data_IF_056920003996
#
_entry.id   IF_056920003996
#
_cell.length_a   1.000
_cell.length_b   1.000
_cell.length_c   1.000
_cell.angle_alpha   90.00
_cell.angle_beta   90.00
_cell.angle_gamma   90.00
#
_symmetry.space_group_name_H-M   'P 1'
#
loop_
_entity.id
_entity.type
_entity.pdbx_description
1 polymer ?
#
# COMPACT_ATOMS: atom_id res chain seq x y z
N UNK A 1 -4.66 -10.68 6.97
CA UNK A 1 -6.00 -10.59 6.29
C UNK A 1 -5.84 -10.09 4.93
N UNK A 2 -6.91 -10.39 4.36
CA UNK A 2 -6.66 -9.56 3.00
C UNK A 2 -8.28 -8.54 3.02
N UNK A 3 -7.48 -7.29 3.15
CA UNK A 3 -8.70 -5.92 2.59
C UNK A 3 -8.27 -5.39 1.65
N UNK A 4 -9.42 -5.52 0.60
CA UNK A 4 -9.80 -4.60 -0.15
C UNK A 4 -10.80 -3.62 -0.01
N UNK A 5 -10.29 -2.07 -0.84
CA UNK A 5 -10.67 -1.07 -1.01
C UNK A 5 -11.67 -0.84 -2.12
N UNK A 6 -11.66 0.15 -2.62
CA UNK A 6 -12.88 0.44 -4.04
C UNK A 6 -12.43 1.74 -4.82
N UNK A 7 -12.92 2.21 -5.99
CA UNK A 7 -12.59 3.24 -6.51
C UNK A 7 -12.65 4.77 -5.78
N UNK A 8 -12.94 4.81 -4.39
CA UNK A 8 -13.32 5.95 -3.75
C UNK A 8 -12.56 5.66 -2.54
N UNK A 9 -12.41 7.30 -1.75
CA UNK A 9 -11.60 7.61 -0.64
C UNK A 9 -11.75 6.29 0.05
N UNK A 10 -10.51 5.37 0.89
CA UNK A 10 -11.14 4.47 2.23
C UNK A 10 -10.15 4.47 3.10
N UNK A 11 -10.18 4.28 4.16
CA UNK A 11 -9.56 4.30 5.47
C UNK A 11 -9.79 2.90 5.77
N UNK A 12 -8.67 2.04 5.82
CA UNK A 12 -8.07 0.32 5.79
C UNK A 12 -7.49 0.52 7.16
N UNK A 13 -7.03 -0.46 7.83
CA UNK A 13 -6.40 -0.67 9.55
C UNK A 13 -6.56 -2.40 9.32
N UNK A 14 -5.28 -2.85 8.87
CA UNK A 14 -5.11 -4.23 9.14
C UNK A 14 -5.62 -4.76 10.20
N UNK A 15 -4.96 -3.79 11.43
CA UNK A 15 -4.95 -4.15 13.26
C UNK A 15 -4.01 -4.86 13.34
N UNK A 16 -3.91 -6.42 13.46
CA UNK A 16 -2.82 -7.39 13.89
C UNK A 16 -3.05 -8.70 13.09
N UNK A 17 -2.00 -9.31 12.98
CA UNK A 17 -1.62 -10.41 11.77
C UNK A 17 -0.77 -9.86 10.87
N UNK A 18 -0.65 -10.45 9.57
CA UNK A 18 0.07 -10.47 8.36
C UNK A 18 -0.90 -10.20 7.47
N UNK A 19 -1.34 -8.80 7.27
CA UNK A 19 -2.40 -8.26 6.12
C UNK A 19 -1.72 -8.16 5.32
N UNK A 20 -2.63 -7.95 3.69
CA UNK A 20 -2.66 -7.37 2.44
C UNK A 20 -3.37 -6.47 2.42
N UNK A 21 -3.22 -5.27 1.97
CA UNK A 21 -4.07 -3.87 1.77
C UNK A 21 -4.12 -4.06 0.53
N UNK A 22 -5.38 -3.46 -0.39
CA UNK A 22 -5.49 -2.75 -1.26
C UNK A 22 -6.68 -1.85 -1.25
N UNK A 23 -6.38 -0.05 -1.78
CA UNK A 23 -6.42 0.98 -1.43
C UNK A 23 -7.41 0.96 -2.44
N UNK A 24 -7.15 0.50 -3.69
CA UNK A 24 -7.89 0.37 -4.99
C UNK A 24 -7.63 2.02 -5.26
N UNK A 25 -8.28 3.03 -6.64
CA UNK A 25 -8.45 4.30 -6.64
C UNK A 25 -8.73 4.62 -5.62
N UNK A 26 -8.22 5.74 -5.38
CA UNK A 26 -8.43 7.15 -4.25
C UNK A 26 -7.33 7.72 -3.68
N UNK A 27 -7.71 8.49 -2.46
CA UNK A 27 -6.21 8.95 -1.49
C UNK A 27 -6.56 8.47 -0.56
N UNK A 28 -6.62 7.41 -0.13
CA UNK A 28 -6.21 6.63 0.66
C UNK A 28 -5.84 6.69 2.35
N UNK A 29 -6.45 5.91 3.16
CA UNK A 29 -5.58 5.62 4.69
C UNK A 29 -5.09 4.62 4.87
N UNK A 30 -4.24 3.94 4.40
CA UNK A 30 -3.67 2.74 4.65
C UNK A 30 -2.84 1.85 5.84
N UNK A 31 -3.43 1.28 7.30
CA UNK A 31 -2.42 1.01 8.33
C UNK A 31 -2.39 -0.38 7.96
N UNK A 32 -1.24 -0.96 8.10
CA UNK A 32 -0.74 -2.41 8.07
C UNK A 32 -1.24 -2.96 9.44
N UNK A 33 -0.43 -2.02 10.62
CA UNK A 33 -0.87 -2.18 12.11
C UNK A 33 0.33 -3.49 12.68
N UNK A 34 0.25 -4.20 13.44
CA UNK A 34 0.86 -5.25 13.99
C UNK A 34 1.42 -6.41 13.12
N UNK A 35 2.48 -6.77 12.96
CA UNK A 35 2.42 -8.06 11.81
C UNK A 35 3.55 -8.24 10.98
N UNK A 36 3.44 -8.95 9.55
CA UNK A 36 4.41 -8.50 8.86
C UNK A 36 3.22 -7.87 7.93
N UNK A 37 3.05 -7.12 7.25
CA UNK A 37 2.12 -6.07 6.53
C UNK A 37 2.53 -5.89 4.94
N UNK A 38 1.44 -6.17 4.33
CA UNK A 38 1.54 -5.90 2.28
C UNK A 38 0.66 -4.56 2.23
N UNK A 39 1.10 -3.73 1.34
CA UNK A 39 0.28 -2.73 0.08
C UNK A 39 0.13 -3.75 -1.40
N UNK A 40 -0.87 -3.53 -1.52
CA UNK A 40 -0.89 -4.42 -2.51
C UNK A 40 -1.44 -3.23 -3.64
N UNK A 41 -0.66 -3.24 -4.71
CA UNK A 41 -0.41 -2.07 -6.21
C UNK A 41 -0.35 -3.27 -6.87
N UNK A 42 -0.63 -4.54 -7.43
CA UNK A 42 -0.53 -5.35 -8.30
C UNK A 42 -1.22 -5.32 -9.25
N UNK A 43 -2.65 -4.44 -8.99
CA UNK A 43 -3.73 -4.06 -10.19
C UNK A 43 -2.93 -2.94 -10.85
N UNK A 44 -2.60 -2.15 -10.57
CA UNK A 44 -1.80 -0.94 -11.33
C UNK A 44 -0.79 -1.70 -12.72
N UNK A 45 -1.22 -0.36 -13.70
CA UNK A 45 -0.83 -0.58 -15.04
C UNK A 45 -0.10 0.61 -15.18
N UNK A 46 0.39 1.19 -14.19
CA UNK A 46 0.94 2.80 -13.95
C UNK A 46 1.70 2.52 -12.99
N UNK A 47 2.69 2.95 -13.39
CA UNK A 47 4.44 2.83 -12.30
C UNK A 47 3.68 3.85 -10.99
N UNK A 48 4.13 2.95 -10.12
CA UNK A 48 3.80 3.46 -8.96
C UNK A 48 5.22 3.87 -7.82
N UNK A 49 5.34 5.16 -7.30
CA UNK A 49 6.74 5.27 -6.18
C UNK A 49 6.02 5.11 -4.50
N UNK A 50 6.36 3.90 -3.95
CA UNK A 50 6.45 3.55 -2.84
C UNK A 50 7.28 3.50 -1.76
N UNK A 51 7.78 4.67 -1.23
CA UNK A 51 8.48 4.45 0.33
C UNK A 51 8.00 4.14 1.48
N UNK A 52 8.21 2.78 2.20
CA UNK A 52 7.78 2.61 3.79
C UNK A 52 8.84 2.56 4.45
N UNK A 53 9.81 3.62 4.73
CA UNK A 53 10.96 4.40 5.39
C UNK A 53 10.08 5.90 5.14
N UNK A 54 9.75 6.21 4.48
CA UNK A 54 8.89 7.58 5.14
C UNK A 54 7.37 7.96 4.96
N UNK A 55 6.75 6.54 4.41
CA UNK A 55 5.33 6.51 4.54
C UNK A 55 5.20 7.46 3.26
N UNK A 56 5.89 7.48 2.30
CA UNK A 56 5.15 7.89 0.88
C UNK A 56 4.66 7.04 -0.29
N UNK A 57 3.39 7.52 -0.86
CA UNK A 57 2.98 6.68 -2.13
C UNK A 57 2.22 7.97 -3.05
N UNK A 58 2.54 7.30 -4.32
CA UNK A 58 2.25 8.58 -5.57
C UNK A 58 2.33 7.59 -6.49
N UNK A 59 1.45 8.00 -7.53
CA UNK A 59 1.31 7.49 -9.05
C UNK A 59 0.45 6.39 -8.69
N UNK A 60 -0.31 6.06 -10.25
CA UNK A 60 -1.18 4.85 -9.97
C UNK A 60 -2.25 5.43 -9.09
N UNK A 61 -2.74 4.06 -8.68
CA UNK A 61 -3.98 3.90 -7.49
C UNK A 61 -3.11 4.48 -5.80
N UNK A 62 -1.69 4.67 -5.96
CA UNK A 62 -1.09 5.20 -4.54
C UNK A 62 -1.21 6.81 -4.77
N UNK A 63 -2.06 7.42 -5.72
CA UNK A 63 -1.93 9.16 -5.76
C UNK A 63 -3.05 9.46 -5.14
N UNK A 64 -2.04 10.19 -3.86
CA UNK A 64 -2.79 11.07 -2.63
C UNK A 64 -3.48 10.22 -1.21
N UNK A 65 -2.75 8.59 -1.49
CA UNK A 65 -2.68 7.63 -0.34
C UNK A 65 -2.07 8.46 0.77
N UNK A 66 -2.01 7.65 2.09
CA UNK A 66 -1.39 7.96 3.40
C UNK A 66 -1.12 6.67 4.03
N UNK A 67 0.09 6.10 3.64
CA UNK A 67 0.30 4.95 4.21
C UNK A 67 1.12 4.70 5.54
N UNK A 68 0.94 3.83 6.25
CA UNK A 68 1.70 3.31 7.37
C UNK A 68 1.94 2.16 8.16
N UNK A 69 2.81 1.57 8.73
CA UNK A 69 2.89 0.34 9.64
C UNK A 69 2.88 -1.08 8.62
N UNK A 70 3.39 -0.96 7.06
CA UNK A 70 3.64 -1.65 6.22
C UNK A 70 4.85 -1.92 5.92
N UNK A 71 5.54 -3.36 5.69
CA UNK A 71 6.90 -3.87 5.49
C UNK A 71 7.28 -4.54 4.30
N UNK A 72 5.92 -4.52 3.21
CA UNK A 72 6.12 -5.20 2.45
C UNK A 72 5.22 -4.24 1.12
N UNK A 73 5.61 -4.70 -0.62
CA UNK A 73 4.83 -3.86 -1.34
C UNK A 73 4.86 -4.74 -2.33
N UNK A 74 3.82 -4.72 -2.84
CA UNK A 74 3.42 -5.45 -4.20
C UNK A 74 3.23 -4.92 -5.51
N UNK A 75 3.69 -4.76 -6.29
CA UNK A 75 3.42 -3.42 -7.38
C UNK A 75 3.34 -4.43 -8.96
N UNK A 76 2.65 -3.38 -9.39
CA UNK A 76 1.79 -4.02 -10.66
C UNK A 76 3.21 -3.73 -12.02
N UNK A 77 2.81 -3.76 -13.22
CA UNK A 77 2.86 -3.71 -14.32
C UNK A 77 3.92 -2.54 -15.05
N UNK A 78 3.67 -1.31 -13.72
CA UNK A 78 3.99 0.23 -14.25
C UNK A 78 5.83 0.03 -14.14
N UNK A 79 6.38 1.12 -14.45
CA UNK A 79 8.03 1.83 -14.36
C UNK A 79 7.79 1.99 -12.60
N UNK A 80 7.79 0.65 -11.85
CA UNK A 80 7.92 1.08 -10.45
C UNK A 80 9.06 1.79 -9.43
N UNK A 81 8.94 2.36 -8.35
CA UNK A 81 10.53 2.82 -7.52
C UNK A 81 9.68 2.27 -5.87
N UNK A 82 10.56 1.24 -5.71
CA UNK A 82 10.07 0.80 -4.23
C UNK A 82 11.20 0.72 -3.09
N UNK A 83 10.62 1.55 -2.13
CA UNK A 83 11.75 1.33 -0.93
C UNK A 83 11.37 0.81 -0.06
N UNK A 84 11.64 -0.35 0.36
CA UNK A 84 11.42 -1.45 1.75
C UNK A 84 11.47 -0.46 2.62
N UNK A 85 11.16 -1.09 3.85
CA UNK A 85 11.60 -1.06 5.44
C UNK A 85 12.66 -2.18 5.24
N UNK A 86 13.55 -2.38 6.38
CA UNK A 86 15.00 -3.04 6.86
C UNK A 86 13.85 -4.17 7.65
N UNK A 87 13.39 -4.91 6.59
CA UNK A 87 12.17 -6.32 7.50
C UNK A 87 12.09 -6.95 8.48
N UNK A 88 11.02 -6.56 9.43
CA UNK A 88 10.58 -8.23 10.24
C UNK A 88 10.12 -9.03 9.53
#
# INVERSE_FOLDING_TARGET
DTLTGTSGVNVIDGGGGDDTIEGGAGADTLTGGTGTDTLDYSADTTGVTINLTTNSASGGDATGDTISGSENVTSGLGADTLTGTSGV
#
